data_IF_736882263739
#
_entry.id   IF_736882263739
#
_cell.length_a   1.000
_cell.length_b   1.000
_cell.length_c   1.000
_cell.angle_alpha   90.00
_cell.angle_beta   90.00
_cell.angle_gamma   90.00
#
_symmetry.space_group_name_H-M   'P 1'
#
loop_
_entity.id
_entity.type
_entity.pdbx_description
1 polymer ?
#
# COMPACT_ATOMS: atom_id res chain seq x y z
N UNK A 1 10.73 23.26 11.68
CA UNK A 1 9.96 22.47 11.00
C UNK A 1 10.78 22.35 9.63
N UNK A 2 11.74 21.70 9.44
CA UNK A 2 12.23 20.93 8.25
C UNK A 2 11.28 20.66 7.15
N UNK A 3 11.71 21.16 5.79
CA UNK A 3 10.55 20.46 5.06
C UNK A 3 10.23 19.09 4.51
N UNK A 4 9.29 18.24 4.81
CA UNK A 4 9.09 16.63 4.50
C UNK A 4 10.32 16.23 3.41
N UNK A 5 11.25 15.81 4.02
CA UNK A 5 12.28 15.41 2.37
C UNK A 5 11.61 14.21 2.10
N UNK A 6 11.60 14.38 0.48
CA UNK A 6 10.83 13.46 -0.12
C UNK A 6 12.00 12.17 -0.05
N UNK A 7 10.82 10.99 0.53
CA UNK A 7 11.88 9.74 1.18
C UNK A 7 11.89 9.43 -1.01
N UNK A 8 12.34 8.89 -1.43
CA UNK A 8 12.71 8.36 -2.43
C UNK A 8 12.95 6.80 -2.70
N UNK A 9 13.34 5.90 -1.40
CA UNK A 9 13.53 4.48 -1.03
C UNK A 9 12.41 4.57 -0.47
N UNK A 10 11.03 5.09 0.07
CA UNK A 10 9.81 4.65 0.69
C UNK A 10 8.96 5.05 -0.29
N UNK A 11 9.11 5.99 -1.42
CA UNK A 11 8.35 6.07 -3.02
C UNK A 11 7.91 4.75 -3.03
N UNK A 12 9.69 4.36 -3.69
CA UNK A 12 9.66 3.03 -4.73
C UNK A 12 8.94 2.20 -3.31
N UNK A 13 8.95 1.61 -2.26
CA UNK A 13 8.30 0.90 -1.64
C UNK A 13 6.90 0.88 -1.45
N UNK A 14 6.64 2.43 -1.59
CA UNK A 14 5.08 2.84 -1.40
C UNK A 14 4.67 1.87 -2.88
N UNK A 15 5.14 2.16 -4.02
CA UNK A 15 5.19 2.12 -5.37
C UNK A 15 4.87 0.59 -5.83
N UNK A 16 5.73 -0.16 -5.08
CA UNK A 16 6.16 -1.68 -4.51
C UNK A 16 4.43 -2.31 -3.72
N UNK A 17 4.62 -1.84 -2.96
CA UNK A 17 3.00 -2.11 -1.85
C UNK A 17 1.98 -2.31 -2.95
N UNK A 18 2.02 -0.92 -3.84
CA UNK A 18 0.47 -0.78 -4.52
C UNK A 18 -0.04 -1.52 -5.55
N UNK A 19 1.55 -2.07 -6.29
CA UNK A 19 1.73 -3.20 -7.68
C UNK A 19 1.99 -4.11 -7.18
N UNK A 20 2.57 -5.00 -6.21
CA UNK A 20 2.66 -6.53 -5.87
C UNK A 20 3.83 -6.68 -7.04
N UNK A 21 4.16 -6.19 -7.85
CA UNK A 21 4.85 -6.42 -8.74
C UNK A 21 6.63 -5.51 -8.92
N UNK A 22 7.60 -6.00 -8.63
CA UNK A 22 8.88 -4.97 -8.68
C UNK A 22 9.19 -3.92 -10.39
N UNK A 23 9.15 -4.93 -11.30
CA UNK A 23 9.04 -4.18 -12.60
C UNK A 23 7.65 -3.17 -12.74
N UNK A 24 6.49 -3.61 -12.35
CA UNK A 24 5.42 -2.62 -12.49
C UNK A 24 5.90 -1.06 -11.12
N UNK A 25 6.05 -1.52 -10.16
CA UNK A 25 6.32 -0.83 -9.28
C UNK A 25 7.50 0.17 -9.51
N UNK A 26 8.94 0.10 -10.45
CA UNK A 26 9.69 0.45 -11.02
C UNK A 26 9.42 1.37 -12.01
N UNK A 27 8.66 1.11 -12.67
CA UNK A 27 7.86 1.77 -13.65
C UNK A 27 7.37 3.21 -13.43
N UNK A 28 6.32 3.04 -12.29
CA UNK A 28 5.64 3.61 -12.14
C UNK A 28 6.81 4.91 -11.04
N UNK A 29 7.67 4.43 -10.44
CA UNK A 29 8.75 5.02 -9.33
C UNK A 29 9.38 6.16 -10.45
N UNK A 30 10.21 5.54 -11.85
CA UNK A 30 10.66 6.31 -12.71
C UNK A 30 10.07 7.43 -13.38
N UNK A 31 8.78 7.08 -13.73
CA UNK A 31 7.47 7.59 -14.32
C UNK A 31 7.67 9.04 -13.54
N UNK A 32 6.92 8.93 -12.25
CA UNK A 32 6.77 9.79 -11.88
C UNK A 32 8.20 10.56 -10.92
N UNK A 33 9.38 10.11 -11.11
CA UNK A 33 10.39 10.91 -10.97
C UNK A 33 10.68 11.61 -12.09
N UNK A 34 10.48 11.28 -13.52
CA UNK A 34 10.69 11.97 -14.68
C UNK A 34 9.72 13.19 -14.37
N UNK A 35 8.42 12.87 -14.46
CA UNK A 35 7.49 13.85 -13.96
C UNK A 35 8.23 15.37 -13.52
N UNK A 36 8.33 14.62 -12.73
CA UNK A 36 8.81 15.43 -11.02
C UNK A 36 10.16 16.67 -11.65
N UNK A 37 11.34 15.49 -12.38
CA UNK A 37 12.04 16.69 -12.91
C UNK A 37 11.52 17.59 -14.43
N UNK A 38 10.96 17.05 -14.44
CA UNK A 38 10.51 18.44 -15.84
C UNK A 38 9.84 19.69 -15.55
N UNK A 39 8.71 19.48 -14.41
CA UNK A 39 7.69 20.02 -13.50
C UNK A 39 9.02 21.35 -12.93
N UNK A 40 10.31 20.49 -11.94
CA UNK A 40 10.94 21.24 -11.94
C UNK A 40 11.81 22.19 -12.77
N UNK A 41 12.28 21.50 -13.34
CA UNK A 41 13.11 22.41 -15.05
C UNK A 41 12.00 24.00 -15.47
N UNK A 42 10.77 23.50 -15.02
CA UNK A 42 9.84 24.43 -15.34
C UNK A 42 9.46 25.24 -13.89
N UNK A 43 10.17 25.41 -12.93
CA UNK A 43 9.47 26.36 -11.44
C UNK A 43 8.80 25.87 -10.77
N UNK A 44 8.21 24.52 -11.25
CA UNK A 44 6.32 24.38 -10.94
C UNK A 44 6.13 23.34 -10.55
N UNK A 45 7.10 22.84 -9.24
CA UNK A 45 7.16 21.86 -8.50
C UNK A 45 6.05 22.34 -7.27
N UNK A 46 5.43 21.54 -6.89
CA UNK A 46 4.65 21.35 -5.66
C UNK A 46 4.96 21.38 -4.56
N UNK A 47 4.13 22.91 -3.61
CA UNK A 47 4.61 23.35 -2.68
C UNK A 47 4.28 22.23 -1.10
N UNK A 48 3.31 21.57 -1.83
CA UNK A 48 2.89 20.67 -0.81
C UNK A 48 3.66 19.24 -0.13
N UNK A 49 3.12 18.98 0.95
CA UNK A 49 4.31 18.10 1.65
C UNK A 49 3.74 16.57 0.84
N UNK A 50 4.41 15.60 0.42
CA UNK A 50 4.49 14.20 -0.16
C UNK A 50 3.58 14.46 -1.47
N UNK A 51 3.63 15.86 -2.20
CA UNK A 51 3.00 15.48 -3.23
C UNK A 51 3.84 14.54 -4.39
N UNK A 52 4.91 14.10 -4.09
CA UNK A 52 5.01 12.73 -5.53
C UNK A 52 4.82 11.51 -4.74
N UNK A 53 4.11 11.12 -3.62
CA UNK A 53 3.14 9.96 -3.10
C UNK A 53 2.10 10.50 -3.64
N UNK A 54 0.92 11.30 -3.35
CA UNK A 54 -0.15 11.37 -4.11
C UNK A 54 0.43 11.64 -5.56
N UNK A 55 1.07 12.01 -6.57
CA UNK A 55 1.28 11.64 -7.60
C UNK A 55 1.98 10.23 -8.13
N UNK A 56 1.93 9.34 -7.50
CA UNK A 56 2.38 8.36 -7.59
C UNK A 56 1.07 7.02 -7.28
N UNK A 57 0.71 7.60 -6.03
CA UNK A 57 -1.13 6.79 -5.90
C UNK A 57 -2.00 6.80 -6.81
N UNK A 58 -2.01 8.08 -7.92
CA UNK A 58 -2.60 8.11 -8.86
C UNK A 58 -2.18 7.54 -9.96
N UNK A 59 -0.56 7.37 -10.42
CA UNK A 59 -0.29 6.57 -11.67
C UNK A 59 -0.12 5.10 -11.16
N UNK A 60 -0.48 4.56 -9.60
CA UNK A 60 -0.43 3.29 -9.49
C UNK A 60 -1.80 2.87 -9.96
N UNK A 61 -2.88 3.88 -9.19
CA UNK A 61 -4.65 3.84 -9.55
C UNK A 61 -5.10 3.83 -11.10
N UNK A 62 -4.52 4.15 -11.80
CA UNK A 62 -4.49 4.46 -12.96
C UNK A 62 -4.03 2.62 -13.88
N UNK A 63 -2.89 2.84 -13.29
CA UNK A 63 -2.03 1.41 -13.62
C UNK A 63 -3.01 0.29 -13.83
N UNK A 64 -3.84 -0.07 -12.42
CA UNK A 64 -4.50 -0.98 -11.91
C UNK A 64 -6.07 -0.93 -12.78
N UNK A 65 -6.61 0.22 -13.11
CA UNK A 65 -7.81 -0.08 -13.61
C UNK A 65 -7.50 -0.85 -15.05
N UNK A 66 -6.35 -0.56 -15.39
CA UNK A 66 -5.87 -1.17 -16.93
C UNK A 66 -5.90 -2.54 -16.86
N UNK A 67 -5.68 -3.13 -16.11
CA UNK A 67 -5.52 -4.68 -15.77
C UNK A 67 -6.76 -4.66 -15.31
N UNK A 68 -6.99 -6.42 -16.40
CA UNK A 68 -8.20 -6.84 -16.01
C UNK A 68 -9.02 -7.35 -14.61
N UNK A 69 -9.69 -6.37 -14.10
CA UNK A 69 -10.57 -6.68 -12.80
C UNK A 69 -10.40 -7.70 -12.56
N UNK A 70 -9.92 -8.12 -11.21
CA UNK A 70 -10.41 -9.80 -10.82
C UNK A 70 -11.47 -9.48 -9.97
N UNK A 71 -12.31 -10.25 -10.03
CA UNK A 71 -14.02 -10.12 -9.89
C UNK A 71 -13.57 -9.61 -8.29
N UNK A 72 -14.83 -8.61 -7.42
CA UNK A 72 -14.36 -8.49 -6.25
C UNK A 72 -14.78 -10.69 -5.53
N UNK A 73 -13.26 -11.23 -5.01
CA UNK A 73 -13.24 -12.15 -4.25
C UNK A 73 -14.08 -11.23 -2.82
N UNK A 74 -15.26 -12.37 -2.43
CA UNK A 74 -15.02 -12.25 -0.82
C UNK A 74 -14.29 -12.52 -0.01
N UNK A 75 -13.48 -11.93 0.23
CA UNK A 75 -12.18 -11.95 1.45
C UNK A 75 -12.82 -12.22 2.31
N UNK A 76 -12.89 -13.75 2.74
CA UNK A 76 -13.48 -14.23 4.13
C UNK A 76 -12.29 -13.53 5.06
N UNK A 77 -13.06 -13.11 5.93
CA UNK A 77 -12.13 -12.22 7.55
C UNK A 77 -12.25 -13.10 8.63
N UNK A 78 -11.15 -12.77 9.24
CA UNK A 78 -11.37 -13.47 10.70
C UNK A 78 -10.83 -12.87 11.31
N UNK A 79 -11.16 -13.33 12.93
CA UNK A 79 -10.11 -12.64 13.76
C UNK A 79 -9.20 -13.05 14.09
N UNK A 80 -8.38 -11.88 14.52
CA UNK A 80 -6.94 -11.78 14.28
C UNK A 80 -6.73 -12.64 15.79
N UNK A 81 -5.71 -13.61 15.74
CA UNK A 81 -5.47 -14.12 16.82
C UNK A 81 -3.83 -14.24 17.17
N UNK A 82 -3.57 -15.21 18.47
CA UNK A 82 -2.54 -15.08 19.13
C UNK A 82 -1.26 -15.38 18.32
N UNK A 83 -1.69 -16.63 17.36
CA UNK A 83 -0.57 -17.40 16.77
C UNK A 83 0.04 -16.86 15.33
N UNK A 84 -0.70 -15.05 15.01
CA UNK A 84 -0.23 -14.63 13.63
C UNK A 84 0.86 -14.86 13.66
N UNK A 85 1.66 -13.83 15.01
CA UNK A 85 3.09 -13.48 14.45
C UNK A 85 4.07 -14.92 14.01
N UNK A 86 3.83 -15.98 14.53
CA UNK A 86 4.41 -17.09 13.88
C UNK A 86 4.67 -17.45 12.62
N UNK A 87 3.19 -17.12 12.43
CA UNK A 87 3.14 -17.35 10.62
C UNK A 87 3.10 -16.64 9.27
N UNK A 88 3.37 -14.91 10.24
CA UNK A 88 3.69 -13.75 9.32
C UNK A 88 5.27 -14.21 9.30
N UNK A 89 5.96 -14.41 10.44
CA UNK A 89 7.41 -14.96 10.34
C UNK A 89 8.00 -15.98 9.03
N UNK A 90 7.17 -16.59 8.61
CA UNK A 90 7.01 -17.88 7.61
C UNK A 90 7.13 -16.83 6.21
N UNK A 91 6.50 -15.69 6.34
CA UNK A 91 6.30 -14.63 4.86
C UNK A 91 7.53 -14.15 4.55
N UNK A 92 7.85 -14.13 3.67
CA UNK A 92 8.76 -13.35 2.32
C UNK A 92 8.15 -11.85 2.35
N UNK A 93 8.96 -11.43 2.68
CA UNK A 93 8.02 -9.27 1.99
C UNK A 93 7.63 -9.33 0.89
N UNK A 94 7.82 -9.79 0.17
CA UNK A 94 7.15 -9.98 -1.24
C UNK A 94 5.56 -10.35 -0.94
N UNK A 95 5.43 -11.46 -0.46
CA UNK A 95 4.26 -11.90 -0.29
C UNK A 95 3.33 -10.92 0.81
N UNK A 96 3.65 -10.42 1.06
CA UNK A 96 2.92 -9.05 1.72
C UNK A 96 2.42 -7.82 0.50
N UNK A 97 3.74 -7.65 0.10
CA UNK A 97 3.32 -6.69 -0.72
C UNK A 97 2.15 -6.78 -2.18
N UNK A 98 2.19 -8.56 -2.41
CA UNK A 98 1.41 -9.23 -3.45
C UNK A 98 -0.02 -9.09 -3.13
N UNK A 99 0.31 -9.49 -1.91
CA UNK A 99 -1.41 -9.24 -0.65
C UNK A 99 -2.14 -8.10 -0.84
N UNK A 100 -1.19 -6.75 -0.39
CA UNK A 100 -1.58 -5.53 -0.43
C UNK A 100 -2.20 -5.16 -1.79
N UNK A 101 -1.32 -5.67 -2.81
CA UNK A 101 -1.49 -5.15 -4.26
C UNK A 101 -3.36 -5.70 -4.82
N UNK A 102 -3.38 -6.79 -3.96
CA UNK A 102 -4.35 -7.13 -4.43
C UNK A 102 -5.91 -6.84 -3.83
N UNK A 103 -5.70 -5.75 -2.65
CA UNK A 103 -7.26 -5.46 -2.19
C UNK A 103 -7.42 -4.02 -3.13
N UNK A 104 -8.85 -4.60 -2.76
CA UNK A 104 -9.81 -2.97 -3.75
C UNK A 104 -8.91 -1.71 -3.39
N UNK A 105 -9.03 -0.76 -3.73
CA UNK A 105 -9.38 0.69 -3.15
C UNK A 105 -10.27 1.13 -2.61
N UNK A 106 -10.54 1.90 -1.74
CA UNK A 106 -9.28 2.33 -1.16
C UNK A 106 -8.64 1.72 0.04
N UNK A 107 -8.69 0.34 0.63
CA UNK A 107 -7.96 -0.17 1.37
C UNK A 107 -6.62 -0.69 0.95
N UNK A 108 -6.57 -0.75 0.02
CA UNK A 108 -5.16 -0.94 -0.90
C UNK A 108 -3.94 0.08 -0.32
N UNK A 109 -4.64 1.36 -0.92
CA UNK A 109 -3.64 2.96 -0.21
C UNK A 109 -3.84 2.84 1.02
N UNK A 110 -4.80 2.27 1.83
CA UNK A 110 -4.59 2.69 3.27
C UNK A 110 -3.53 1.77 3.90
N UNK A 111 -3.62 0.61 3.40
CA UNK A 111 -2.59 -0.81 3.82
C UNK A 111 -0.96 -0.38 3.32
N UNK A 112 -0.91 0.13 2.34
CA UNK A 112 0.17 0.64 1.43
C UNK A 112 0.78 1.63 2.68
N UNK A 113 0.14 2.75 2.81
CA UNK A 113 0.34 4.00 3.49
C UNK A 113 0.73 3.47 4.76
N UNK A 114 -0.13 3.11 5.71
CA UNK A 114 -0.50 2.62 6.93
C UNK A 114 0.90 1.85 7.22
N UNK A 115 1.16 1.01 6.62
CA UNK A 115 2.57 -0.27 6.96
C UNK A 115 3.82 0.50 6.41
N UNK A 116 3.86 1.22 5.53
CA UNK A 116 4.97 1.80 5.34
C UNK A 116 5.87 2.69 6.05
N UNK A 117 5.31 3.08 6.66
CA UNK A 117 5.68 3.14 8.47
C UNK A 117 6.24 4.70 8.12
N UNK A 118 5.80 5.59 6.93
CA UNK A 118 6.63 6.77 7.23
C UNK A 118 5.93 7.76 7.19
N UNK A 119 4.35 7.85 7.77
CA UNK A 119 3.53 8.94 7.83
C UNK A 119 3.05 8.85 9.04
N UNK A 120 2.50 10.10 9.72
CA UNK A 120 1.46 9.39 10.70
C UNK A 120 0.08 9.84 10.26
N UNK A 121 -0.79 9.15 11.13
CA UNK A 121 -2.25 9.59 11.13
C UNK A 121 -2.51 10.40 10.21
N UNK A 122 -2.21 11.67 10.58
CA UNK A 122 -3.13 12.92 9.55
C UNK A 122 -2.46 12.85 8.17
N UNK A 123 -1.36 12.41 7.80
CA UNK A 123 -0.97 12.45 6.71
C UNK A 123 -1.62 11.34 6.13
N UNK A 124 -1.75 10.51 6.41
CA UNK A 124 -2.30 9.14 6.04
C UNK A 124 -3.88 9.63 5.60
N UNK A 125 -4.28 10.18 6.55
CA UNK A 125 -5.86 10.83 5.96
C UNK A 125 -6.01 11.58 4.79
N UNK A 126 -5.05 12.59 4.48
CA UNK A 126 -4.75 13.50 3.63
C UNK A 126 -4.11 12.58 2.38
N UNK A 127 -3.16 11.82 2.02
CA UNK A 127 -3.08 11.32 1.13
C UNK A 127 -4.08 10.00 0.61
N UNK A 128 -4.58 9.75 1.61
CA UNK A 128 -5.69 8.79 0.99
C UNK A 128 -7.04 9.12 0.34
N UNK A 129 -7.15 10.71 1.18
CA UNK A 129 -8.50 11.17 1.21
C UNK A 129 -9.48 10.29 1.84
N UNK A 130 -9.40 9.88 2.87
CA UNK A 130 -10.07 9.43 4.17
C UNK A 130 -10.27 9.88 5.31
N UNK A 131 -11.36 9.58 5.65
CA UNK A 131 -12.13 10.31 7.25
C UNK A 131 -11.40 8.97 8.13
N UNK A 132 -10.48 9.35 9.18
CA UNK A 132 -10.34 8.33 10.25
C UNK A 132 -11.23 7.17 10.74
N UNK A 133 -12.32 7.20 10.55
CA UNK A 133 -13.31 6.13 10.76
C UNK A 133 -13.32 5.43 9.82
N UNK A 134 -12.69 6.22 8.47
CA UNK A 134 -12.75 5.20 7.35
C UNK A 134 -11.35 4.16 7.18
N UNK A 135 -10.76 4.83 7.28
CA UNK A 135 -8.89 4.40 7.57
C UNK A 135 -9.35 2.99 8.63
N UNK A 136 -9.84 3.21 9.81
CA UNK A 136 -10.15 2.55 11.29
C UNK A 136 -10.59 1.41 10.70
N UNK A 137 -11.34 1.90 9.69
CA UNK A 137 -12.36 0.32 9.38
C UNK A 137 -11.76 -0.64 8.34
N UNK A 138 -10.86 0.15 7.30
CA UNK A 138 -10.26 -0.46 6.28
C UNK A 138 -8.88 -1.16 6.86
N UNK A 139 -8.46 -0.33 7.65
CA UNK A 139 -7.17 -1.65 8.58
C UNK A 139 -7.53 -2.52 8.99
N UNK A 140 -8.82 -2.38 10.21
CA UNK A 140 -9.43 -3.03 10.39
C UNK A 140 -10.10 -4.80 9.90
N UNK A 141 -10.47 -4.36 8.58
CA UNK A 141 -10.81 -5.17 7.44
C UNK A 141 -9.48 -5.91 7.26
N UNK A 142 -8.77 -5.46 6.82
CA UNK A 142 -7.84 -5.99 6.28
C UNK A 142 -6.61 -6.35 6.75
N UNK A 143 -6.66 -6.41 8.30
CA UNK A 143 -6.27 -7.42 8.95
C UNK A 143 -6.77 -9.13 9.18
N UNK A 144 -8.29 -8.54 9.29
CA UNK A 144 -9.24 -9.83 9.23
C UNK A 144 -8.98 -10.80 8.29
N UNK A 145 -8.82 -10.05 7.04
CA UNK A 145 -8.77 -10.52 5.96
C UNK A 145 -7.16 -11.30 5.10
N UNK A 146 -6.40 -10.50 6.39
CA UNK A 146 -5.07 -10.84 5.81
C UNK A 146 -4.97 -12.50 6.79
N UNK A 147 -5.53 -12.34 8.11
CA UNK A 147 -5.48 -13.34 9.16
C UNK A 147 -6.50 -14.57 8.36
N UNK A 148 -7.54 -14.57 7.83
CA UNK A 148 -7.86 -15.49 6.47
C UNK A 148 -6.95 -15.79 5.53
N UNK A 149 -6.05 -14.88 5.13
CA UNK A 149 -5.42 -15.76 3.97
C UNK A 149 -4.10 -16.38 4.75
N UNK A 150 -3.32 -15.57 5.75
CA UNK A 150 -2.52 -16.48 6.64
C UNK A 150 -2.92 -17.58 7.04
N UNK A 151 -4.87 -18.81 7.60
CA UNK A 151 -4.75 -19.68 7.94
C UNK A 151 -4.69 -20.46 6.22
N UNK A 152 -5.20 -19.88 5.36
CA UNK A 152 -5.72 -20.71 4.27
C UNK A 152 -3.94 -20.97 3.45
N UNK A 153 -3.01 -20.39 3.42
CA UNK A 153 -1.46 -20.41 2.91
C UNK A 153 -0.84 -21.38 3.89
N UNK A 154 -1.16 -21.26 5.20
CA UNK A 154 -0.22 -21.75 6.30
C UNK A 154 -0.92 -22.22 7.43
N UNK A 155 -1.70 -23.51 6.98
CA UNK A 155 -2.41 -24.50 7.48
C UNK A 155 -2.30 -24.71 8.69
N UNK A 156 -2.43 -24.16 10.15
CA UNK A 156 -2.07 -24.48 11.46
C UNK A 156 -2.12 -25.97 11.17
N UNK A 157 -0.70 -26.03 11.60
CA UNK A 157 -0.68 -27.75 12.02
C UNK A 157 -1.35 -28.98 12.97
N UNK A 158 -2.08 -29.26 12.65
CA UNK A 158 -3.18 -30.07 13.51
C UNK A 158 -2.77 -30.75 14.76
N UNK A 159 -2.85 -29.93 15.39
CA UNK A 159 -2.55 -30.44 17.17
C UNK A 159 -2.67 -32.14 17.44
N UNK A 160 -2.11 -32.82 17.02
CA UNK A 160 -2.14 -34.59 17.36
C UNK A 160 -2.04 -34.40 18.85
#
# INVERSE_FOLDING_TARGET
MSAPQQNLQQLYRFCFLMMGDARKAQEIFETTLREAALRAAHGELPKEPFWLFRDARWRCLEASETDLQAEPLEIDDRDVVSESPSQIGQLEPAQLAIWISSAPDPQRTALALFYLDEFDYREILDLAELKLSELSRLLAMGRRQFQAWLDAMLPKTPNI
#
